data_IF_486951813119
#
_entry.id   IF_486951813119
#
_cell.length_a   1.000
_cell.length_b   1.000
_cell.length_c   1.000
_cell.angle_alpha   90.00
_cell.angle_beta   90.00
_cell.angle_gamma   90.00
#
_symmetry.space_group_name_H-M   'P 1'
#
loop_
_entity.id
_entity.type
_entity.pdbx_description
1 polymer ?
#
# COMPACT_ATOMS: atom_id res chain seq x y z
N UNK A 1 -14.81 15.11 17.19
CA UNK A 1 -15.62 14.59 15.83
C UNK A 1 -15.96 13.38 15.96
N UNK A 2 -16.67 12.78 15.34
CA UNK A 2 -17.47 11.49 16.09
C UNK A 2 -16.10 10.32 14.85
N UNK A 3 -16.23 9.22 15.45
CA UNK A 3 -15.78 8.05 14.89
C UNK A 3 -16.16 8.36 13.18
N UNK A 4 -17.31 8.22 13.42
CA UNK A 4 -17.44 8.14 11.62
C UNK A 4 -16.73 9.52 10.65
N UNK A 5 -16.65 10.43 11.21
CA UNK A 5 -16.03 11.12 10.64
C UNK A 5 -14.84 11.49 10.06
N UNK A 6 -13.81 10.83 10.97
CA UNK A 6 -12.90 9.82 11.02
C UNK A 6 -11.94 8.98 10.09
N UNK A 7 -13.66 8.09 9.72
CA UNK A 7 -13.23 7.34 8.82
C UNK A 7 -13.44 7.33 7.37
N UNK A 8 -14.29 8.80 7.46
CA UNK A 8 -14.42 9.29 6.04
C UNK A 8 -13.64 9.91 5.91
N UNK A 9 -12.97 10.83 6.31
CA UNK A 9 -11.66 11.59 5.80
C UNK A 9 -10.57 9.93 5.68
N UNK A 10 -10.44 9.48 6.63
CA UNK A 10 -9.17 8.46 6.01
C UNK A 10 -9.04 7.57 4.88
N UNK A 11 -10.53 7.27 4.72
CA UNK A 11 -10.56 7.00 2.92
C UNK A 11 -10.68 7.95 2.52
N UNK A 12 -11.20 9.21 1.83
CA UNK A 12 -10.47 10.08 1.27
C UNK A 12 -9.33 10.42 1.08
N UNK A 13 -8.42 10.21 2.52
CA UNK A 13 -6.89 10.36 2.11
C UNK A 13 -6.55 9.26 1.29
N UNK A 14 -7.06 8.23 1.75
CA UNK A 14 -6.29 6.82 0.44
C UNK A 14 -6.33 7.19 -0.85
N UNK A 15 -8.08 7.47 -0.53
CA UNK A 15 -8.31 7.86 -2.85
C UNK A 15 -7.49 9.04 -3.17
N UNK A 16 -7.36 9.95 -2.45
CA UNK A 16 -6.40 11.11 -2.60
C UNK A 16 -4.64 11.10 -3.02
N UNK A 17 -4.04 9.89 -1.79
CA UNK A 17 -3.37 9.12 -2.38
C UNK A 17 -2.91 8.67 -3.37
N UNK A 18 -4.04 7.49 -4.19
CA UNK A 18 -3.93 6.82 -5.35
C UNK A 18 -4.27 8.06 -6.55
N UNK A 19 -4.67 9.13 -6.54
CA UNK A 19 -4.70 10.45 -6.88
C UNK A 19 -3.91 10.96 -7.50
N UNK A 20 -3.21 10.80 -6.62
CA UNK A 20 -1.53 11.64 -6.44
C UNK A 20 -0.65 10.59 -7.45
N UNK A 21 -0.64 9.38 -6.96
CA UNK A 21 0.30 8.41 -7.64
C UNK A 21 0.22 8.52 -9.39
N UNK A 22 -0.65 8.17 -9.44
CA UNK A 22 -1.53 8.65 -11.13
C UNK A 22 -1.26 9.66 -11.70
N UNK A 23 -1.37 11.22 -10.77
CA UNK A 23 -0.84 12.54 -11.49
C UNK A 23 -0.03 12.24 -11.55
N UNK A 24 1.38 11.41 -10.75
CA UNK A 24 2.72 11.68 -10.80
C UNK A 24 3.31 10.95 -12.16
N UNK A 25 2.79 10.12 -12.29
CA UNK A 25 2.90 8.93 -13.13
C UNK A 25 2.70 9.22 -14.61
N UNK A 26 1.85 10.28 -15.00
CA UNK A 26 0.95 10.77 -16.13
C UNK A 26 1.86 11.51 -16.00
N UNK A 27 2.69 12.78 -15.24
CA UNK A 27 3.64 13.41 -15.20
C UNK A 27 4.57 13.14 -16.16
N UNK A 28 5.16 12.38 -15.33
CA UNK A 28 6.51 11.23 -16.34
C UNK A 28 6.45 10.65 -17.27
N UNK A 29 5.21 10.16 -17.72
CA UNK A 29 4.71 9.33 -18.62
C UNK A 29 4.64 10.69 -19.90
N UNK A 30 4.15 11.53 -20.02
CA UNK A 30 4.13 12.65 -20.54
C UNK A 30 5.83 13.45 -21.07
N UNK A 31 6.67 13.64 -20.03
CA UNK A 31 7.87 13.97 -20.36
C UNK A 31 9.05 13.16 -20.99
N UNK A 32 8.61 11.34 -20.38
CA UNK A 32 9.88 10.64 -20.17
C UNK A 32 9.25 9.51 -21.14
N UNK A 33 8.19 9.22 -21.49
CA UNK A 33 7.91 8.23 -21.78
C UNK A 33 7.63 6.92 -21.42
N UNK A 34 6.61 5.99 -21.41
CA UNK A 34 5.72 5.00 -20.61
C UNK A 34 6.78 4.02 -19.84
N UNK A 35 7.56 3.37 -20.10
CA UNK A 35 8.55 2.98 -19.63
C UNK A 35 9.69 3.52 -19.10
N UNK A 36 10.69 4.34 -18.90
CA UNK A 36 11.19 5.72 -17.95
C UNK A 36 10.12 5.84 -16.79
N UNK A 37 8.63 6.14 -16.93
CA UNK A 37 7.70 6.79 -15.96
C UNK A 37 7.20 5.93 -14.71
N UNK A 38 6.95 4.51 -15.09
CA UNK A 38 7.11 2.89 -14.48
C UNK A 38 8.78 2.98 -13.61
N UNK A 39 9.45 2.85 -14.65
CA UNK A 39 11.00 2.38 -13.90
C UNK A 39 11.17 3.65 -12.87
N UNK A 40 10.71 4.59 -13.11
CA UNK A 40 11.27 6.13 -11.81
C UNK A 40 10.14 5.18 -10.91
N UNK A 41 8.72 5.27 -10.58
CA UNK A 41 7.83 4.97 -9.80
C UNK A 41 7.82 3.87 -9.07
N UNK A 42 8.18 2.45 -10.05
CA UNK A 42 8.64 1.71 -9.16
C UNK A 42 9.57 1.70 -8.51
N UNK A 43 10.49 2.37 -8.52
CA UNK A 43 11.92 2.47 -7.82
C UNK A 43 11.75 3.63 -6.56
N UNK A 44 10.78 4.02 -6.74
CA UNK A 44 10.12 5.21 -5.72
C UNK A 44 9.66 4.37 -4.45
N UNK A 45 8.56 3.59 -5.19
CA UNK A 45 7.75 2.78 -4.47
C UNK A 45 8.31 1.77 -3.61
N UNK A 46 9.67 0.42 -4.53
CA UNK A 46 9.86 -0.36 -3.65
C UNK A 46 10.67 0.30 -2.78
N UNK A 47 11.72 1.54 -2.94
CA UNK A 47 12.34 2.48 -1.58
C UNK A 47 11.38 2.72 -0.57
N UNK A 48 10.32 3.58 -0.77
CA UNK A 48 9.17 3.23 0.21
C UNK A 48 8.79 2.36 1.19
N UNK A 49 8.67 0.92 0.38
CA UNK A 49 8.49 -0.14 0.61
C UNK A 49 9.54 -0.88 1.98
N UNK A 50 10.52 -0.73 1.57
CA UNK A 50 12.02 -1.16 2.15
C UNK A 50 12.02 -0.07 3.54
N UNK A 51 11.72 1.25 3.50
CA UNK A 51 11.97 1.98 4.32
C UNK A 51 10.50 1.74 5.69
N UNK A 52 9.53 1.37 5.17
CA UNK A 52 8.58 1.07 6.18
C UNK A 52 8.84 -0.44 6.44
N UNK A 53 9.98 -1.35 6.03
CA UNK A 53 10.45 -2.59 6.38
C UNK A 53 11.03 -2.65 7.00
N UNK A 54 11.77 -2.34 7.12
CA UNK A 54 13.17 -1.67 8.15
C UNK A 54 12.88 -1.04 9.71
N UNK A 55 11.43 -0.32 9.46
CA UNK A 55 10.96 0.44 10.50
C UNK A 55 9.78 0.02 11.35
N UNK A 56 9.15 -1.29 10.65
CA UNK A 56 8.40 -1.62 10.95
C UNK A 56 8.17 -3.90 11.19
N UNK A 57 9.28 -4.23 10.50
CA UNK A 57 8.91 -5.59 10.13
C UNK A 57 10.70 -6.35 10.50
N UNK A 58 11.61 -5.52 10.32
CA UNK A 58 13.07 -5.81 10.48
C UNK A 58 13.34 -7.16 11.80
N UNK A 59 12.47 -6.38 12.59
CA UNK A 59 12.50 -7.84 14.23
C UNK A 59 11.89 -9.05 13.87
N UNK A 60 11.23 -9.47 12.62
CA UNK A 60 10.57 -10.55 12.38
C UNK A 60 11.53 -11.40 11.64
N UNK A 61 12.34 -10.90 11.32
CA UNK A 61 13.13 -11.55 10.62
C UNK A 61 13.98 -12.49 11.21
N UNK A 62 14.79 -13.73 11.31
CA UNK A 62 14.72 -14.08 9.70
C UNK A 62 13.39 -14.97 9.57
N UNK A 63 12.56 -15.41 10.75
CA UNK A 63 12.05 -17.36 10.71
C UNK A 63 11.07 -16.81 11.41
N UNK A 64 10.38 -15.81 12.12
CA UNK A 64 9.06 -15.08 12.77
C UNK A 64 7.86 -14.76 11.71
N UNK A 65 7.55 -15.69 11.06
CA UNK A 65 6.46 -15.42 9.84
C UNK A 65 5.25 -15.09 10.86
N UNK A 66 4.56 -16.08 11.50
CA UNK A 66 3.98 -15.85 12.59
C UNK A 66 3.88 -13.87 13.18
N UNK A 67 4.71 -13.77 13.52
CA UNK A 67 5.16 -12.70 13.92
C UNK A 67 4.43 -11.38 13.04
N UNK A 68 5.60 -11.53 11.71
CA UNK A 68 5.21 -10.56 10.59
C UNK A 68 3.79 -10.89 10.39
N UNK A 69 3.25 -11.71 10.27
CA UNK A 69 1.80 -12.11 9.47
C UNK A 69 0.90 -10.75 10.39
N UNK A 70 0.81 -11.52 11.87
CA UNK A 70 -0.02 -10.36 12.49
C UNK A 70 0.34 -9.26 12.87
N UNK A 71 1.84 -8.73 12.79
CA UNK A 71 2.10 -6.87 12.44
C UNK A 71 1.74 -6.37 10.93
N UNK A 72 1.45 -7.07 10.35
CA UNK A 72 1.23 -6.43 8.72
C UNK A 72 0.06 -6.26 8.96
N UNK A 73 -1.37 -7.59 9.02
CA UNK A 73 -2.55 -7.43 9.30
C UNK A 73 -3.39 -6.11 10.23
N UNK A 74 -2.50 -6.63 11.20
CA UNK A 74 -2.59 -5.53 11.98
C UNK A 74 -2.56 -4.06 12.22
N UNK A 75 -1.80 -3.60 11.51
CA UNK A 75 -1.64 -2.32 10.40
C UNK A 75 -2.01 -1.52 9.40
N UNK A 76 -3.43 -2.27 9.43
CA UNK A 76 -3.92 -1.96 8.57
C UNK A 76 -5.40 -1.33 8.83
N UNK A 77 -5.86 0.30 8.18
CA UNK A 77 -6.69 0.76 8.95
C UNK A 77 -7.71 0.46 8.69
N UNK A 78 -9.06 0.80 9.73
CA UNK A 78 -10.28 0.52 9.97
C UNK A 78 -10.17 -1.00 10.11
N UNK A 79 -9.02 -1.24 11.11
CA UNK A 79 -10.06 -2.98 11.68
C UNK A 79 -9.81 -3.96 10.19
N UNK A 80 -8.61 -3.46 9.22
CA UNK A 80 -8.66 -4.33 8.03
C UNK A 80 -9.79 -4.13 6.65
N UNK A 81 -11.16 -3.31 7.28
CA UNK A 81 -12.15 -3.07 6.31
C UNK A 81 -11.55 -2.32 4.85
N UNK A 82 -10.60 -1.79 5.11
CA UNK A 82 -9.82 -0.60 3.43
C UNK A 82 -9.52 -2.12 2.89
N UNK A 83 -8.68 -3.23 3.43
CA UNK A 83 -8.47 -4.69 2.51
C UNK A 83 -9.03 -5.46 2.68
N UNK A 84 -10.20 -5.93 1.93
CA UNK A 84 -10.92 -7.48 2.27
C UNK A 84 -10.57 -8.10 0.70
N UNK A 85 -9.60 -8.57 0.62
CA UNK A 85 -9.91 -9.43 -0.83
C UNK A 85 -10.74 -10.20 -0.84
N UNK A 86 -11.24 -10.77 -2.07
CA UNK A 86 -11.69 -12.17 -1.86
C UNK A 86 -10.73 -13.23 -2.66
N UNK A 87 -11.19 -14.02 -1.08
CA UNK A 87 -10.58 -15.22 -1.40
C UNK A 87 -10.91 -16.36 -2.65
N UNK A 88 -10.34 -16.53 -3.97
CA UNK A 88 -11.12 -17.31 -4.71
C UNK A 88 -10.08 -18.63 -4.80
N UNK A 89 -10.49 -19.83 -4.88
CA UNK A 89 -9.47 -21.04 -5.02
C UNK A 89 -9.52 -21.58 -6.54
N UNK A 90 -8.60 -22.16 -6.61
CA UNK A 90 -8.28 -22.53 -8.08
C UNK A 90 -9.41 -23.67 -8.57
N UNK A 91 -10.42 -24.00 -7.95
CA UNK A 91 -11.55 -24.52 -8.03
C UNK A 91 -12.93 -23.69 -8.61
N UNK A 92 -12.40 -22.66 -8.53
CA UNK A 92 -13.50 -21.08 -8.89
C UNK A 92 -13.36 -21.22 -10.44
N UNK A 93 -12.84 -21.99 -11.47
CA UNK A 93 -13.03 -21.67 -12.95
C UNK A 93 -13.53 -22.84 -13.42
#
# INVERSE_FOLDING_TARGET
MSEESLRRELYEAYKNRAVLYYLIFDELRKQYGPAAAEAVLSRAIYRRGTMIGQAKYAEFGPDDLAGLKEAFLGGIPDGGRMFQPEVVGEDSQ
#
